data_IF_802600586939
#
_entry.id   IF_802600586939
#
_cell.length_a   1.000
_cell.length_b   1.000
_cell.length_c   1.000
_cell.angle_alpha   90.00
_cell.angle_beta   90.00
_cell.angle_gamma   90.00
#
_symmetry.space_group_name_H-M   'P 1'
#
loop_
_entity.id
_entity.type
_entity.pdbx_description
1 polymer ?
#
# COMPACT_ATOMS: atom_id res chain seq x y z
N UNK A 1 -40.40 4.33 -38.88
CA UNK A 1 -39.02 3.28 -38.70
C UNK A 1 -39.09 3.42 -37.67
N UNK A 2 -38.90 2.13 -36.40
CA UNK A 2 -38.45 2.11 -34.66
C UNK A 2 -37.12 1.55 -35.33
N UNK A 3 -35.93 2.19 -35.14
CA UNK A 3 -34.16 1.99 -35.26
C UNK A 3 -34.20 1.54 -33.54
N UNK A 4 -33.95 0.23 -33.19
CA UNK A 4 -33.39 -0.11 -31.85
C UNK A 4 -32.46 0.81 -31.16
N UNK A 5 -32.85 1.70 -30.25
CA UNK A 5 -32.21 2.24 -29.20
C UNK A 5 -31.21 1.56 -28.40
N UNK A 6 -29.93 1.06 -28.61
CA UNK A 6 -29.34 0.59 -27.55
C UNK A 6 -28.66 1.58 -26.43
N UNK A 7 -29.60 2.49 -26.11
CA UNK A 7 -29.43 3.00 -24.68
C UNK A 7 -29.22 2.03 -22.96
N UNK A 8 -30.19 1.06 -23.48
CA UNK A 8 -29.72 -0.09 -22.62
C UNK A 8 -28.41 -0.50 -21.91
N UNK A 9 -28.38 -1.19 -23.52
CA UNK A 9 -26.67 -1.63 -23.22
C UNK A 9 -25.47 -0.79 -22.68
N UNK A 10 -25.46 0.45 -23.71
CA UNK A 10 -24.38 1.26 -23.17
C UNK A 10 -24.75 1.52 -21.71
N UNK A 11 -25.76 1.69 -21.11
CA UNK A 11 -26.41 2.18 -19.56
C UNK A 11 -25.49 0.88 -18.34
N UNK A 12 -25.76 -0.22 -18.97
CA UNK A 12 -25.36 -1.50 -18.09
C UNK A 12 -23.99 -1.83 -18.56
N UNK A 13 -23.22 -1.57 -19.94
CA UNK A 13 -21.65 -1.18 -19.77
C UNK A 13 -20.86 -0.51 -19.17
N UNK A 14 -21.32 0.97 -18.99
CA UNK A 14 -21.02 2.26 -17.98
C UNK A 14 -21.36 1.53 -16.47
N UNK A 15 -22.22 1.36 -16.55
CA UNK A 15 -22.44 0.47 -14.74
C UNK A 15 -21.71 -0.11 -14.39
N UNK A 16 -21.40 -1.31 -15.53
CA UNK A 16 -20.27 -2.65 -14.81
C UNK A 16 -18.66 -2.29 -15.14
N UNK A 17 -17.94 -1.10 -15.68
CA UNK A 17 -17.33 -0.81 -15.53
C UNK A 17 -16.86 0.44 -14.67
N UNK A 18 -17.70 0.78 -14.11
CA UNK A 18 -17.72 1.85 -12.76
C UNK A 18 -17.57 1.18 -11.94
N UNK A 19 -18.62 0.25 -11.86
CA UNK A 19 -18.29 -0.95 -10.42
C UNK A 19 -17.17 -1.78 -10.20
N UNK A 20 -16.48 -2.01 -11.30
CA UNK A 20 -15.49 -2.52 -11.54
C UNK A 20 -14.12 -1.66 -10.92
N UNK A 21 -13.96 -0.56 -11.09
CA UNK A 21 -13.64 0.67 -11.02
C UNK A 21 -13.46 1.05 -9.71
N UNK A 22 -14.90 0.33 -8.67
CA UNK A 22 -14.97 0.91 -7.51
C UNK A 22 -14.64 -0.23 -6.35
N UNK A 23 -14.37 -1.37 -6.92
CA UNK A 23 -14.20 -2.33 -6.38
C UNK A 23 -12.65 -2.17 -6.44
N UNK A 24 -11.89 -1.99 -7.54
CA UNK A 24 -10.35 -2.20 -7.58
C UNK A 24 -9.95 -0.46 -7.16
N UNK A 25 -10.66 -0.03 -6.59
CA UNK A 25 -9.84 1.48 -5.78
C UNK A 25 -10.77 1.03 -4.27
N UNK A 26 -11.22 0.61 -3.71
CA UNK A 26 -11.31 -0.38 -2.86
C UNK A 26 -10.38 -0.79 -2.39
N UNK A 27 -9.98 -2.18 -3.11
CA UNK A 27 -9.00 -2.95 -3.01
C UNK A 27 -7.97 -2.52 -2.44
N UNK A 28 -7.50 -1.22 -3.58
CA UNK A 28 -6.02 -0.64 -3.42
C UNK A 28 -5.90 0.40 -2.16
N UNK A 29 -7.15 0.79 -1.82
CA UNK A 29 -7.16 1.73 -0.22
C UNK A 29 -6.81 0.92 0.84
N UNK A 30 -7.78 -0.33 0.66
CA UNK A 30 -7.47 -0.85 1.69
C UNK A 30 -6.04 -1.77 1.96
N UNK A 31 -5.14 -2.02 1.02
CA UNK A 31 -3.41 -2.24 1.45
C UNK A 31 -3.09 -0.98 1.92
N UNK A 32 -3.41 0.34 1.64
CA UNK A 32 -2.68 1.80 1.73
C UNK A 32 -2.84 1.63 3.67
N UNK A 33 -3.83 1.79 3.68
CA UNK A 33 -4.04 1.86 5.50
C UNK A 33 -3.86 0.92 6.24
N UNK A 34 -3.35 -0.49 6.03
CA UNK A 34 -2.63 -1.27 6.26
C UNK A 34 -1.37 -0.59 6.88
N UNK A 35 -0.72 0.05 6.48
CA UNK A 35 0.56 0.72 6.05
C UNK A 35 0.60 1.74 7.03
N UNK A 36 -0.44 2.68 7.06
CA UNK A 36 -0.95 3.77 7.72
C UNK A 36 -0.66 3.30 9.15
N UNK A 37 -1.67 2.55 9.39
CA UNK A 37 -1.71 1.95 10.64
C UNK A 37 -0.63 1.59 11.25
N UNK A 38 0.37 0.75 10.36
CA UNK A 38 1.74 0.56 11.17
C UNK A 38 2.67 2.10 11.65
N UNK A 39 2.35 3.11 11.22
CA UNK A 39 3.31 4.32 11.27
C UNK A 39 2.80 5.10 12.35
N UNK A 40 0.86 4.71 12.55
CA UNK A 40 0.46 5.38 14.09
C UNK A 40 1.22 4.59 15.06
N UNK A 41 1.71 3.53 15.00
CA UNK A 41 2.59 2.91 16.16
C UNK A 41 3.25 3.39 16.89
N UNK A 42 4.46 4.42 16.01
CA UNK A 42 5.27 5.03 16.49
C UNK A 42 5.28 5.98 17.47
N UNK A 43 6.31 5.68 18.28
CA UNK A 43 6.14 6.94 19.87
C UNK A 43 6.31 8.03 18.96
N UNK A 44 5.76 9.11 19.08
CA UNK A 44 5.83 10.57 18.26
C UNK A 44 6.94 11.52 19.24
N UNK A 45 6.65 11.07 20.68
CA UNK A 45 7.56 11.92 21.79
C UNK A 45 8.65 11.11 22.90
N UNK A 46 9.61 11.01 22.98
CA UNK A 46 10.44 10.36 23.87
C UNK A 46 11.38 11.33 25.07
N UNK A 47 11.38 10.78 26.32
CA UNK A 47 12.32 11.07 27.65
C UNK A 47 13.65 11.25 27.43
N UNK A 48 14.18 12.13 27.05
CA UNK A 48 15.79 12.45 26.34
C UNK A 48 16.21 12.94 27.53
N UNK A 49 17.44 12.11 28.19
CA UNK A 49 18.34 12.76 29.30
C UNK A 49 19.28 13.75 28.66
N UNK A 50 19.18 14.71 28.91
CA UNK A 50 20.43 16.09 28.21
C UNK A 50 20.74 16.65 29.43
N UNK A 51 21.84 17.01 29.68
CA UNK A 51 22.58 17.82 30.45
C UNK A 51 22.08 17.53 32.20
N UNK A 52 21.77 16.43 32.43
CA UNK A 52 21.44 15.52 33.84
C UNK A 52 19.82 15.42 33.65
N UNK A 53 19.10 16.40 33.17
CA UNK A 53 17.82 16.69 33.11
C UNK A 53 16.47 15.49 31.79
N UNK A 54 15.87 15.01 32.31
CA UNK A 54 14.66 14.44 30.99
C UNK A 54 13.96 15.60 30.50
N UNK A 55 14.20 15.88 29.26
CA UNK A 55 13.40 16.73 28.24
C UNK A 55 12.79 16.05 27.53
N UNK A 56 11.14 16.41 27.27
CA UNK A 56 10.54 15.68 25.70
C UNK A 56 11.10 15.87 24.71
N UNK A 57 11.47 15.48 23.66
CA UNK A 57 12.21 15.23 22.53
C UNK A 57 10.96 14.90 21.63
N UNK A 58 10.87 15.37 20.24
CA UNK A 58 10.23 14.69 19.13
C UNK A 58 10.73 13.49 18.72
N UNK A 59 10.39 12.02 18.46
CA UNK A 59 11.02 11.07 18.03
C UNK A 59 12.11 11.25 16.83
N UNK A 60 11.62 12.22 16.07
CA UNK A 60 12.24 12.60 15.10
C UNK A 60 13.36 13.15 14.99
N UNK A 61 14.18 14.37 16.17
CA UNK A 61 15.14 14.98 16.78
C UNK A 61 15.81 13.73 17.63
N UNK A 62 15.39 12.53 18.05
CA UNK A 62 16.68 11.61 18.80
C UNK A 62 17.94 11.48 17.77
N UNK A 63 18.73 11.47 18.72
CA UNK A 63 19.98 11.26 17.82
C UNK A 63 20.99 9.49 18.71
N UNK A 64 21.67 9.45 17.72
CA UNK A 64 22.31 7.95 18.22
C UNK A 64 23.21 8.28 19.02
N UNK A 65 22.98 7.19 20.46
CA UNK A 65 23.55 7.28 22.20
C UNK A 65 22.70 8.23 22.51
N UNK A 66 21.62 8.78 22.27
CA UNK A 66 20.75 9.71 23.27
C UNK A 66 20.14 8.35 24.51
N UNK A 67 20.59 8.95 25.59
CA UNK A 67 19.59 8.11 26.77
C UNK A 67 18.33 8.40 26.92
N UNK A 68 17.70 7.58 26.45
CA UNK A 68 15.69 7.95 26.86
C UNK A 68 15.44 6.67 27.83
N UNK A 69 14.35 7.48 28.22
CA UNK A 69 13.58 6.69 30.01
C UNK A 69 12.21 6.61 29.61
N UNK A 70 11.76 5.12 29.67
CA UNK A 70 10.66 4.55 29.47
C UNK A 70 10.08 4.47 30.47
N UNK A 71 8.82 4.75 30.96
CA UNK A 71 8.14 4.47 31.91
C UNK A 71 6.86 3.24 31.84
N UNK A 72 6.56 2.53 32.24
CA UNK A 72 5.20 1.63 32.54
C UNK A 72 4.26 1.75 31.48
N UNK A 73 3.80 1.73 30.91
CA UNK A 73 2.82 2.16 29.62
C UNK A 73 3.17 2.66 28.52
N UNK A 74 4.23 3.51 28.32
CA UNK A 74 5.33 4.11 27.38
C UNK A 74 5.19 3.44 25.96
N UNK A 75 5.31 3.96 24.97
CA UNK A 75 6.07 2.78 23.78
C UNK A 75 7.53 3.71 23.87
N UNK A 76 8.39 2.63 23.08
CA UNK A 76 9.66 2.71 22.97
C UNK A 76 9.72 3.48 21.96
N UNK A 77 10.65 4.10 22.02
CA UNK A 77 10.36 5.91 20.69
C UNK A 77 10.98 5.18 18.92
N UNK A 78 12.64 4.26 19.73
CA UNK A 78 13.95 4.27 19.10
C UNK A 78 14.32 2.62 19.14
N UNK A 79 14.87 2.20 18.29
CA UNK A 79 15.68 1.22 18.64
C UNK A 79 17.13 1.14 19.29
N UNK A 80 17.53 0.35 20.25
CA UNK A 80 18.79 0.19 21.68
C UNK A 80 19.07 -0.57 21.79
N UNK A 81 19.85 -0.12 23.59
CA UNK A 81 20.08 -1.16 24.03
C UNK A 81 19.74 -0.78 25.83
N UNK A 82 19.16 -1.40 26.23
CA UNK A 82 19.25 -1.27 28.05
C UNK A 82 19.93 -1.04 28.53
N UNK A 83 20.58 0.09 29.06
CA UNK A 83 21.73 0.28 30.08
C UNK A 83 21.36 0.31 31.66
N UNK A 84 20.30 1.02 31.89
CA UNK A 84 19.92 0.61 33.39
C UNK A 84 18.64 0.39 33.40
N UNK A 85 17.57 -0.47 34.50
CA UNK A 85 16.20 -0.89 35.08
C UNK A 85 16.15 -2.66 34.14
N UNK A 86 15.08 -2.96 34.09
CA UNK A 86 14.56 -4.23 33.68
C UNK A 86 13.49 -3.91 33.06
N UNK A 87 12.24 -5.21 32.85
CA UNK A 87 11.08 -4.84 31.87
C UNK A 87 10.24 -6.01 31.55
N UNK A 88 9.19 -5.84 31.30
CA UNK A 88 8.56 -6.49 30.69
C UNK A 88 8.36 -5.89 29.41
N UNK A 89 8.43 -6.47 28.58
CA UNK A 89 8.28 -5.46 27.07
C UNK A 89 7.59 -6.50 26.11
N UNK A 90 6.35 -5.75 25.37
CA UNK A 90 5.12 -6.40 24.53
C UNK A 90 5.52 -6.02 23.44
N UNK A 91 6.22 -7.10 22.75
CA UNK A 91 6.84 -7.02 21.39
C UNK A 91 5.95 -7.78 20.28
N UNK A 92 5.01 -8.15 20.70
CA UNK A 92 3.56 -8.74 19.61
C UNK A 92 3.61 -8.19 18.23
N UNK A 93 4.05 -6.72 18.33
CA UNK A 93 3.27 -5.97 17.22
C UNK A 93 4.73 -6.21 15.99
N UNK A 94 5.92 -6.33 16.43
CA UNK A 94 6.97 -7.18 15.97
C UNK A 94 7.12 -8.87 15.73
N UNK A 95 7.33 -9.39 16.77
CA UNK A 95 7.18 -10.85 16.62
C UNK A 95 6.00 -12.11 16.45
N UNK A 96 4.67 -11.26 16.52
CA UNK A 96 3.41 -11.83 16.03
C UNK A 96 3.51 -12.62 17.63
N UNK A 97 4.05 -12.98 18.26
CA UNK A 97 4.14 -13.80 19.76
C UNK A 97 3.45 -12.62 20.75
N UNK A 98 2.02 -13.07 21.58
CA UNK A 98 1.58 -12.49 22.72
C UNK A 98 1.86 -12.37 23.71
N UNK A 99 3.31 -13.12 24.86
CA UNK A 99 3.64 -13.11 25.54
C UNK A 99 4.73 -12.28 25.57
N UNK A 100 4.37 -10.52 26.24
CA UNK A 100 5.33 -10.43 26.78
C UNK A 100 6.99 -10.39 27.22
N UNK A 101 7.66 -10.46 26.54
CA UNK A 101 9.39 -10.71 26.97
C UNK A 101 10.09 -9.97 28.16
N UNK A 102 10.90 -10.29 29.26
CA UNK A 102 11.41 -10.37 30.32
C UNK A 102 12.98 -9.40 29.36
N UNK A 103 12.98 -8.04 29.76
CA UNK A 103 14.39 -7.77 29.41
C UNK A 103 15.22 -7.10 30.49
N UNK A 104 16.44 -7.23 30.52
CA UNK A 104 17.34 -6.15 31.57
C UNK A 104 18.49 -5.90 30.81
N UNK A 105 19.37 -5.30 31.67
CA UNK A 105 20.54 -4.70 31.41
C UNK A 105 21.36 -5.24 30.17
N UNK A 106 21.74 -4.80 28.72
CA UNK A 106 22.23 -5.47 28.04
C UNK A 106 21.24 -5.87 27.02
N UNK A 107 20.22 -5.88 26.79
CA UNK A 107 19.04 -6.45 26.10
C UNK A 107 18.71 -5.64 25.48
N UNK A 108 18.92 -5.85 23.76
CA UNK A 108 18.27 -4.60 22.81
C UNK A 108 16.89 -4.71 22.78
N UNK A 109 16.19 -3.57 22.88
CA UNK A 109 14.85 -3.52 22.63
C UNK A 109 14.47 -2.69 21.66
N UNK A 110 12.98 -2.53 20.61
CA UNK A 110 12.19 -2.61 19.46
C UNK A 110 11.73 -0.94 19.49
N UNK A 111 11.55 -0.13 19.12
CA UNK A 111 10.66 1.21 18.83
C UNK A 111 9.77 0.47 18.30
N UNK A 112 8.43 1.06 18.81
CA UNK A 112 6.95 0.83 18.71
C UNK A 112 6.70 -0.08 19.98
N UNK A 113 7.16 -0.88 20.38
CA UNK A 113 6.97 -1.82 21.27
C UNK A 113 6.62 -1.12 22.74
N UNK A 114 5.98 -1.64 23.71
CA UNK A 114 5.11 -1.07 24.54
C UNK A 114 6.00 -1.85 25.68
N UNK A 115 6.57 -0.83 26.59
CA UNK A 115 6.99 -1.54 27.69
C UNK A 115 6.08 -1.54 29.01
N UNK A 116 5.77 -2.60 29.90
CA UNK A 116 5.05 -2.74 30.83
C UNK A 116 4.68 -2.74 32.17
N UNK A 117 5.79 -2.94 32.91
CA UNK A 117 5.76 -2.94 34.10
C UNK A 117 7.27 -1.76 34.60
N UNK A 118 8.41 -2.38 34.69
CA UNK A 118 9.51 -1.63 34.96
C UNK A 118 9.69 0.12 34.61
N UNK A 119 10.58 0.38 35.21
CA UNK A 119 11.16 1.50 34.57
C UNK A 119 12.78 1.51 33.96
N UNK A 120 13.17 1.68 32.55
CA UNK A 120 14.42 1.51 31.89
C UNK A 120 14.97 3.15 31.35
N UNK A 121 16.14 2.56 31.70
CA UNK A 121 17.08 3.43 30.57
C UNK A 121 17.90 2.63 29.47
N UNK A 122 17.89 3.11 28.43
CA UNK A 122 18.19 2.52 27.27
C UNK A 122 18.72 3.97 26.35
N UNK A 123 19.51 3.28 25.51
CA UNK A 123 20.82 3.84 24.56
C UNK A 123 20.39 3.54 23.00
N UNK A 124 19.80 5.10 22.44
CA UNK A 124 19.83 5.20 21.08
C UNK A 124 21.06 4.57 20.57
N UNK A 125 20.39 3.38 18.94
CA UNK A 125 21.67 2.73 18.26
C UNK A 125 20.81 2.91 16.76
N UNK A 126 19.69 3.12 16.77
CA UNK A 126 19.01 3.59 15.29
C UNK A 126 17.85 3.99 15.53
N UNK A 127 17.95 5.12 14.73
CA UNK A 127 16.78 6.07 14.65
C UNK A 127 16.18 6.26 13.50
N UNK A 128 15.09 7.18 13.69
CA UNK A 128 14.65 7.55 11.81
C UNK A 128 14.33 6.11 11.16
N UNK A 129 15.11 6.05 10.01
CA UNK A 129 14.68 5.00 9.04
C UNK A 129 15.48 4.05 9.02
N UNK A 130 16.55 3.98 10.15
CA UNK A 130 17.11 2.61 10.39
C UNK A 130 16.30 2.01 11.54
N UNK A 131 15.34 2.29 11.82
CA UNK A 131 14.58 1.60 12.23
C UNK A 131 14.18 0.21 12.42
N UNK A 132 13.58 -0.64 12.89
CA UNK A 132 13.09 -2.08 12.30
C UNK A 132 11.89 -1.71 12.32
N UNK A 133 10.97 -1.21 12.82
CA UNK A 133 9.41 -1.03 11.73
C UNK A 133 9.73 -0.14 10.80
N UNK A 134 10.68 0.89 10.71
CA UNK A 134 11.10 2.01 9.41
C UNK A 134 11.22 1.33 8.23
N UNK A 135 12.49 -0.24 8.63
CA UNK A 135 12.20 -0.84 7.60
C UNK A 135 11.45 -1.95 6.85
N UNK A 136 10.43 -2.10 7.85
CA UNK A 136 9.43 -3.24 7.62
C UNK A 136 8.76 -2.41 6.37
N UNK A 137 8.28 -0.88 7.15
CA UNK A 137 7.27 -0.08 6.57
C UNK A 137 7.91 0.02 5.01
N UNK A 138 8.94 0.43 4.92
CA UNK A 138 9.97 0.42 3.14
C UNK A 138 9.48 -0.48 2.27
N UNK A 139 9.98 -1.90 3.15
CA UNK A 139 10.09 -3.27 2.23
C UNK A 139 8.48 -3.20 2.37
N UNK A 140 7.40 -3.23 2.79
CA UNK A 140 6.28 -3.02 2.39
C UNK A 140 6.09 -2.28 1.03
N UNK A 141 6.23 -1.06 1.31
CA UNK A 141 5.66 -0.08 0.23
C UNK A 141 7.06 -0.57 -1.10
N UNK A 142 7.81 -0.83 -0.98
CA UNK A 142 8.34 -1.20 -2.01
C UNK A 142 7.67 -2.43 -2.57
N UNK A 143 7.35 -3.60 -1.65
CA UNK A 143 6.39 -4.67 -2.12
C UNK A 143 5.35 -4.30 -2.74
N UNK A 144 4.89 -3.20 -2.55
CA UNK A 144 3.45 -2.96 -2.88
C UNK A 144 3.67 -1.90 -4.04
N UNK A 145 5.06 -1.41 -4.61
CA UNK A 145 5.27 -0.17 -5.57
C UNK A 145 5.34 -1.09 -6.51
N UNK A 146 6.10 -2.21 -6.18
CA UNK A 146 6.49 -3.01 -7.61
C UNK A 146 5.68 -3.66 -8.47
N UNK A 147 5.33 -3.42 -9.26
CA UNK A 147 4.65 -3.55 -10.47
C UNK A 147 4.83 -5.00 -10.90
N UNK A 148 3.99 -6.08 -10.31
CA UNK A 148 4.13 -7.52 -10.51
C UNK A 148 4.66 -7.36 -12.38
N UNK A 149 5.51 -8.07 -12.57
CA UNK A 149 6.15 -8.76 -13.48
C UNK A 149 4.95 -9.06 -14.74
N UNK A 150 4.23 -9.82 -14.34
CA UNK A 150 2.49 -9.87 -15.09
C UNK A 150 2.04 -8.83 -15.70
N UNK A 151 2.14 -7.48 -14.58
CA UNK A 151 1.41 -6.28 -15.38
C UNK A 151 2.30 -5.85 -16.37
N UNK A 152 3.93 -5.98 -16.47
CA UNK A 152 4.21 -5.34 -17.78
C UNK A 152 4.41 -5.66 -19.07
N UNK A 153 3.55 -7.44 -18.54
CA UNK A 153 3.29 -8.32 -19.51
C UNK A 153 1.98 -7.68 -20.41
N UNK A 154 0.91 -7.98 -19.26
CA UNK A 154 -0.20 -7.51 -20.04
C UNK A 154 -0.46 -5.81 -20.59
N UNK A 155 0.83 -4.59 -20.25
CA UNK A 155 0.60 -3.36 -20.54
C UNK A 155 1.85 -3.65 -22.19
N UNK A 156 2.43 -4.55 -22.50
CA UNK A 156 2.95 -5.06 -23.62
C UNK A 156 1.59 -5.58 -24.64
N UNK A 157 1.21 -6.39 -24.11
CA UNK A 157 0.36 -7.18 -25.05
C UNK A 157 -0.87 -5.74 -25.28
N UNK A 158 -1.41 -5.63 -24.33
CA UNK A 158 -2.57 -4.53 -24.70
C UNK A 158 -1.95 -3.07 -26.00
N UNK A 159 -0.94 -3.30 -25.16
CA UNK A 159 -0.37 -1.86 -26.62
C UNK A 159 -0.23 -1.71 -27.70
N UNK A 160 -0.10 -3.55 -28.32
CA UNK A 160 -0.32 -4.13 -29.46
C UNK A 160 -1.69 -4.31 -29.77
N UNK A 161 -2.52 -5.47 -28.81
CA UNK A 161 -3.62 -5.46 -29.13
C UNK A 161 -4.33 -4.59 -29.28
N UNK A 162 -4.75 -3.52 -28.66
CA UNK A 162 -5.51 -2.45 -28.82
C UNK A 162 -5.47 -1.56 -30.40
N UNK A 163 -4.60 -1.53 -30.62
CA UNK A 163 -4.33 -0.88 -31.99
C UNK A 163 -4.71 -1.71 -32.76
N UNK A 164 -4.70 -2.78 -32.98
CA UNK A 164 -4.46 -4.10 -34.00
C UNK A 164 -6.25 -4.05 -33.40
N UNK A 165 -6.82 -4.49 -33.01
CA UNK A 165 -8.77 -4.48 -32.78
C UNK A 165 -9.37 -3.16 -33.52
N UNK A 166 -8.71 -1.66 -32.92
CA UNK A 166 -9.15 -0.51 -33.35
C UNK A 166 -8.98 -0.53 -35.46
N UNK A 167 -7.79 -1.46 -35.78
CA UNK A 167 -7.56 -1.34 -36.98
C UNK A 167 -8.82 -2.44 -38.16
N UNK A 168 -8.95 -3.59 -36.85
CA UNK A 168 -9.69 -4.83 -37.21
C UNK A 168 -11.40 -3.94 -37.46
N UNK A 169 -11.42 -3.30 -36.62
CA UNK A 169 -13.04 -2.52 -35.77
C UNK A 169 -12.95 -1.51 -37.46
N UNK A 170 -12.26 -0.90 -37.94
CA UNK A 170 -12.12 0.14 -39.22
C UNK A 170 -12.61 -0.60 -40.39
N UNK A 171 -11.83 -1.97 -40.50
CA UNK A 171 -11.45 -2.66 -41.65
C UNK A 171 -13.35 -2.95 -42.12
N UNK A 172 -13.84 -3.71 -40.45
CA UNK A 172 -15.13 -4.39 -40.72
C UNK A 172 -16.01 -2.96 -41.04
N UNK A 173 -16.02 -2.10 -40.52
CA UNK A 173 -16.73 -1.12 -40.98
C UNK A 173 -17.04 -0.71 -42.96
N UNK A 174 -15.39 -0.45 -43.54
CA UNK A 174 -14.93 -0.30 -44.64
C UNK A 174 -15.79 -1.43 -45.21
N UNK A 175 -15.57 -2.90 -45.08
CA UNK A 175 -15.77 -3.66 -45.62
C UNK A 175 -17.65 -3.74 -46.14
N UNK A 176 -17.98 -3.64 -44.74
CA UNK A 176 -19.58 -3.88 -44.60
C UNK A 176 -20.10 -2.73 -45.50
N UNK A 177 -19.72 -1.10 -45.78
CA UNK A 177 -20.27 -0.29 -46.03
C UNK A 177 -19.94 0.05 -47.79
N UNK A 178 -18.53 -0.06 -48.04
CA UNK A 178 -18.20 -0.55 -49.35
C UNK A 178 -18.21 -1.55 -50.23
N UNK A 179 -17.77 -3.25 -49.44
CA UNK A 179 -18.27 -3.79 -50.44
C UNK A 179 -19.53 -4.72 -49.84
N UNK A 180 -20.02 -4.46 -48.96
CA UNK A 180 -21.22 -5.28 -49.13
C UNK A 180 -22.53 -4.18 -49.45
N UNK A 181 -22.41 -2.79 -49.62
CA UNK A 181 -23.40 -2.26 -49.76
C UNK A 181 -24.19 -1.81 -48.57
N UNK A 182 -24.51 -1.91 -47.05
CA UNK A 182 -24.72 -1.85 -46.23
C UNK A 182 -24.73 -0.41 -45.75
N UNK A 183 -26.20 -0.02 -44.79
CA UNK A 183 -26.35 1.22 -44.73
C UNK A 183 -25.40 1.71 -43.50
N UNK A 184 -24.64 2.96 -43.36
CA UNK A 184 -23.87 3.47 -42.82
C UNK A 184 -24.17 3.07 -40.95
N UNK A 185 -25.72 2.87 -40.29
CA UNK A 185 -25.84 2.32 -39.38
C UNK A 185 -25.30 0.83 -39.06
N UNK A 186 -25.81 0.03 -40.09
CA UNK A 186 -25.44 -1.02 -39.71
C UNK A 186 -24.15 -1.55 -40.03
N UNK A 187 -23.21 -0.61 -40.40
CA UNK A 187 -21.71 -0.81 -41.05
C UNK A 187 -21.19 -0.13 -39.54
N UNK A 188 -21.68 0.47 -38.69
CA UNK A 188 -21.19 1.50 -37.72
C UNK A 188 -21.28 -0.22 -36.64
N UNK A 189 -22.58 -0.27 -36.80
CA UNK A 189 -22.39 -1.75 -35.39
C UNK A 189 -21.94 -2.48 -35.44
N UNK A 190 -21.91 -2.81 -36.43
CA UNK A 190 -20.65 -4.31 -36.83
C UNK A 190 -18.96 -3.60 -36.58
N UNK A 191 -18.55 -2.50 -36.82
CA UNK A 191 -17.26 -1.96 -36.20
C UNK A 191 -17.28 -1.96 -34.90
N UNK A 192 -18.45 -1.33 -34.09
CA UNK A 192 -18.39 -1.23 -32.89
C UNK A 192 -18.58 -2.44 -32.07
N UNK A 193 -19.41 -3.66 -32.16
CA UNK A 193 -19.20 -4.68 -31.97
C UNK A 193 -17.84 -5.61 -32.33
N UNK A 194 -16.87 -5.57 -32.75
CA UNK A 194 -15.75 -5.77 -32.79
C UNK A 194 -15.11 -5.13 -32.08
N UNK A 195 -14.84 -3.71 -31.61
CA UNK A 195 -14.56 -3.29 -30.33
C UNK A 195 -14.93 -3.89 -28.75
N UNK A 196 -16.31 -3.72 -28.67
CA UNK A 196 -17.17 -4.08 -27.48
C UNK A 196 -16.28 -5.96 -27.14
N UNK A 197 -16.33 -6.48 -28.37
CA UNK A 197 -16.23 -7.84 -28.15
C UNK A 197 -14.34 -8.57 -27.71
N UNK A 198 -14.05 -7.82 -28.22
CA UNK A 198 -12.59 -7.52 -28.05
C UNK A 198 -11.95 -7.14 -27.11
N UNK A 199 -12.64 -6.38 -26.06
CA UNK A 199 -12.73 -5.68 -24.69
C UNK A 199 -11.83 -6.64 -23.84
N UNK A 200 -10.13 -6.25 -23.82
CA UNK A 200 -9.58 -7.26 -22.36
C UNK A 200 -10.28 -6.85 -20.95
N UNK A 201 -11.34 -6.63 -20.63
CA UNK A 201 -12.12 -6.08 -19.52
C UNK A 201 -11.85 -7.26 -18.21
N UNK A 202 -10.84 -8.44 -18.40
CA UNK A 202 -10.51 -9.74 -17.68
C UNK A 202 -8.64 -9.33 -17.78
N UNK A 203 -8.44 -8.87 -18.71
CA UNK A 203 -6.64 -8.65 -18.09
C UNK A 203 -6.80 -7.43 -17.39
#
# INVERSE_FOLDING_TARGET
TNQPVYFEAAGFIIFFILLGQIFEERMRNNASEAVEKLLDLQAKTAQVLRDGNYVEVAAEDIQIGDLIRVRPGEKIAVDGTIVEGSTTIDESMVTGESLPVEKSVGDAVIGSTINSNGTILFKAEKVGSETLLSQIVDFVKMAQSSRAPIQDLTDKISGIFVPAVVILAILTFWIWFVLLGASFVTSLLYGVAVLIIACPCAL
#
